data_IF_060383393982
#
_entry.id   IF_060383393982
#
_cell.length_a   1.000
_cell.length_b   1.000
_cell.length_c   1.000
_cell.angle_alpha   90.00
_cell.angle_beta   90.00
_cell.angle_gamma   90.00
#
_symmetry.space_group_name_H-M   'P 1'
#
loop_
_entity.id
_entity.type
_entity.pdbx_description
1 polymer ?
#
# COMPACT_ATOMS: atom_id res chain seq x y z
N UNK A 1 -7.78 8.86 -5.94
CA UNK A 1 -6.81 8.35 -5.95
C UNK A 1 -6.58 6.80 -5.76
N UNK A 2 -5.11 6.56 -5.88
CA UNK A 2 -5.15 4.91 -6.32
C UNK A 2 -5.41 3.86 -5.15
N UNK A 3 -6.13 2.88 -5.92
CA UNK A 3 -6.83 1.83 -4.60
C UNK A 3 -6.22 0.80 -4.94
N UNK A 4 -5.61 -0.23 -3.82
CA UNK A 4 -4.76 -0.91 -3.87
C UNK A 4 -5.25 -2.00 -2.93
N UNK A 5 -5.85 -3.31 -3.58
CA UNK A 5 -6.37 -4.41 -3.03
C UNK A 5 -5.67 -5.00 -1.91
N UNK A 6 -5.95 -4.97 -0.48
CA UNK A 6 -5.47 -6.03 -0.15
C UNK A 6 -5.63 -7.42 0.92
N UNK A 7 -6.30 -7.93 -0.47
CA UNK A 7 -6.99 -9.37 -0.04
C UNK A 7 -6.68 -10.36 -0.74
N UNK A 8 -5.28 -10.14 -1.50
CA UNK A 8 -4.59 -11.09 -1.78
C UNK A 8 -3.43 -11.90 -0.71
N UNK A 9 -3.44 -11.94 0.20
CA UNK A 9 -2.93 -11.68 1.74
C UNK A 9 -3.15 -13.22 2.58
N UNK A 10 -1.49 -13.79 2.30
CA UNK A 10 -1.97 -14.96 3.04
C UNK A 10 -1.97 -15.11 4.67
N UNK A 11 -2.36 -14.36 5.30
CA UNK A 11 -2.87 -13.60 6.34
C UNK A 11 -4.61 -14.42 6.77
N UNK A 12 -5.03 -14.10 5.69
CA UNK A 12 -6.67 -14.63 5.29
C UNK A 12 -6.32 -16.37 4.85
N UNK A 13 -6.91 -16.93 5.89
CA UNK A 13 -7.23 -18.67 6.11
C UNK A 13 -7.49 -18.94 5.01
N UNK A 14 -8.15 -18.59 3.76
CA UNK A 14 -8.56 -19.13 2.57
C UNK A 14 -7.29 -18.81 1.43
N UNK A 15 -7.11 -17.68 1.93
CA UNK A 15 -5.86 -17.39 0.60
C UNK A 15 -3.94 -17.77 0.87
N UNK A 16 -3.99 -18.27 2.24
CA UNK A 16 -2.89 -19.02 2.64
C UNK A 16 -3.06 -20.12 2.65
N UNK A 17 -4.27 -20.99 2.38
CA UNK A 17 -4.60 -22.26 2.35
C UNK A 17 -4.04 -22.38 0.67
N UNK A 18 -4.79 -21.45 -0.40
CA UNK A 18 -4.43 -21.47 -1.53
C UNK A 18 -2.90 -21.61 -1.97
N UNK A 19 -2.29 -20.51 -1.06
CA UNK A 19 -0.70 -20.30 -1.46
C UNK A 19 0.11 -21.53 -1.19
N UNK A 20 -0.29 -22.38 0.02
CA UNK A 20 0.00 -23.19 0.18
C UNK A 20 -0.09 -24.51 -0.47
N UNK A 21 -1.20 -24.51 -0.94
CA UNK A 21 -1.42 -25.67 -2.00
C UNK A 21 -1.57 -25.31 -3.86
N UNK A 22 -0.66 -24.15 -3.81
CA UNK A 22 -0.50 -23.56 -5.18
C UNK A 22 -1.94 -23.85 -5.97
N UNK A 23 -2.68 -23.52 -5.35
CA UNK A 23 -4.11 -23.48 -5.99
C UNK A 23 -4.45 -22.02 -6.86
N UNK A 24 -4.21 -22.27 -8.19
CA UNK A 24 -3.84 -21.18 -9.70
C UNK A 24 -5.82 -20.89 -9.49
N UNK A 25 -6.20 -21.47 -9.52
CA UNK A 25 -7.46 -21.02 -9.99
C UNK A 25 -8.50 -20.38 -8.76
N UNK A 26 -8.14 -20.39 -7.41
CA UNK A 26 -8.74 -19.83 -6.86
C UNK A 26 -7.96 -18.24 -6.48
N UNK A 27 -6.57 -18.49 -6.87
CA UNK A 27 -5.89 -17.28 -6.67
C UNK A 27 -6.01 -16.45 -7.94
N UNK A 28 -6.58 -16.86 -8.87
CA UNK A 28 -6.89 -16.08 -10.52
C UNK A 28 -8.57 -15.52 -9.86
N UNK A 29 -9.08 -16.56 -9.46
CA UNK A 29 -10.59 -16.25 -9.55
C UNK A 29 -10.86 -15.33 -8.15
N UNK A 30 -9.97 -15.07 -7.18
CA UNK A 30 -9.85 -14.06 -6.08
C UNK A 30 -9.30 -12.77 -6.89
N UNK A 31 -7.92 -12.95 -7.36
CA UNK A 31 -7.82 -11.89 -8.18
C UNK A 31 -8.48 -10.49 -9.19
N UNK A 32 -9.50 -11.74 -9.87
CA UNK A 32 -10.74 -10.95 -11.04
C UNK A 32 -11.44 -10.20 -10.07
N UNK A 33 -11.87 -11.22 -8.91
CA UNK A 33 -13.17 -10.32 -8.07
C UNK A 33 -12.59 -9.00 -7.51
N UNK A 34 -11.13 -9.20 -7.37
CA UNK A 34 -10.52 -7.42 -6.51
C UNK A 34 -10.88 -6.64 -7.64
N UNK A 35 -10.59 -7.29 -8.83
CA UNK A 35 -10.87 -6.32 -9.98
C UNK A 35 -12.32 -5.47 -10.30
N UNK A 36 -12.94 -6.47 -9.79
CA UNK A 36 -14.41 -6.02 -10.58
C UNK A 36 -15.21 -5.20 -9.23
N UNK A 37 -14.40 -5.68 -8.41
CA UNK A 37 -14.65 -4.71 -6.70
C UNK A 37 -14.04 -3.33 -7.00
N UNK A 38 -13.61 -2.98 -8.08
CA UNK A 38 -13.06 -1.51 -8.19
C UNK A 38 -11.01 -1.64 -7.80
N UNK A 39 -10.52 -2.16 -7.61
CA UNK A 39 -9.33 -2.65 -7.74
C UNK A 39 -8.35 -2.16 -8.39
N UNK A 40 -7.35 -0.99 -8.11
CA UNK A 40 -6.63 -0.54 -9.50
C UNK A 40 -5.38 -1.17 -9.43
N UNK A 41 -4.58 -2.00 -8.25
CA UNK A 41 -3.71 -2.31 -8.30
C UNK A 41 -3.96 -3.20 -7.20
N UNK A 42 -3.34 -4.70 -7.01
CA UNK A 42 -2.98 -5.81 -6.50
C UNK A 42 -2.18 -5.91 -5.14
N UNK A 43 -1.92 -6.10 -3.94
CA UNK A 43 -1.31 -6.58 -2.57
C UNK A 43 -0.92 -7.84 -2.87
N UNK A 44 0.04 -8.39 -2.54
CA UNK A 44 0.17 -9.56 -2.95
C UNK A 44 1.15 -10.05 -1.83
N UNK A 45 0.75 -10.95 -0.85
CA UNK A 45 1.07 -10.79 0.30
C UNK A 45 1.52 -12.25 0.59
N UNK A 46 2.43 -13.16 0.62
CA UNK A 46 2.54 -14.31 1.13
C UNK A 46 2.51 -15.01 2.17
N UNK A 47 2.12 -13.95 3.32
CA UNK A 47 1.95 -14.17 4.79
C UNK A 47 3.28 -15.17 5.19
N UNK A 48 3.10 -15.06 6.58
CA UNK A 48 3.91 -15.69 7.93
C UNK A 48 4.46 -16.63 7.86
N UNK A 49 5.75 -17.23 8.25
CA UNK A 49 5.90 -18.62 7.97
C UNK A 49 6.50 -19.47 7.20
N UNK A 50 6.47 -19.21 5.69
CA UNK A 50 6.46 -20.49 4.69
C UNK A 50 8.14 -19.95 4.52
N UNK A 51 8.51 -21.99 4.80
CA UNK A 51 10.01 -21.58 4.61
C UNK A 51 10.43 -21.93 3.06
N UNK A 52 9.67 -21.75 2.24
CA UNK A 52 9.92 -21.41 0.59
C UNK A 52 9.20 -19.62 0.15
N UNK A 53 9.43 -18.76 1.16
CA UNK A 53 9.08 -17.33 0.77
C UNK A 53 9.05 -17.06 -0.73
N UNK A 54 10.42 -17.27 -1.36
CA UNK A 54 10.73 -16.75 -2.41
C UNK A 54 10.27 -17.62 -3.25
N UNK A 55 9.78 -18.44 -3.75
CA UNK A 55 9.24 -19.39 -5.03
C UNK A 55 7.89 -19.12 -4.34
N UNK A 56 7.15 -19.22 -3.38
CA UNK A 56 5.89 -18.96 -3.04
C UNK A 56 5.62 -17.28 -3.81
N UNK A 57 6.42 -16.50 -3.86
CA UNK A 57 6.42 -15.23 -3.92
C UNK A 57 6.10 -15.46 -5.86
N UNK A 58 7.19 -15.93 -6.09
CA UNK A 58 7.10 -16.01 -7.65
C UNK A 58 6.36 -16.63 -8.20
N UNK A 59 5.41 -17.80 -7.99
CA UNK A 59 4.34 -18.36 -8.26
C UNK A 59 3.30 -17.23 -7.84
N UNK A 60 2.67 -17.18 -7.02
CA UNK A 60 1.71 -15.79 -6.60
C UNK A 60 1.42 -14.39 -8.02
N UNK A 61 3.06 -13.90 -8.19
CA UNK A 61 2.92 -12.96 -8.97
C UNK A 61 2.68 -14.02 -10.83
N UNK A 62 2.65 -14.79 -10.66
CA UNK A 62 2.99 -15.37 -11.77
C UNK A 62 1.69 -15.70 -12.19
N UNK A 63 0.93 -16.32 -11.62
CA UNK A 63 -0.55 -16.65 -11.08
C UNK A 63 -1.58 -15.68 -11.44
N UNK A 64 -1.08 -14.61 -10.46
CA UNK A 64 -2.18 -13.49 -10.54
C UNK A 64 -1.84 -12.65 -11.91
N UNK A 65 -0.93 -12.39 -12.71
CA UNK A 65 -0.86 -11.82 -14.05
C UNK A 65 -1.19 -12.45 -14.89
N UNK A 66 -1.79 -13.96 -14.53
CA UNK A 66 -2.02 -14.30 -16.20
C UNK A 66 -3.95 -14.23 -16.29
N UNK A 67 -4.12 -13.29 -15.27
CA UNK A 67 -5.49 -12.79 -15.47
C UNK A 67 -5.68 -11.30 -15.47
N UNK A 68 -4.73 -10.74 -14.34
CA UNK A 68 -4.75 -9.20 -14.54
C UNK A 68 -3.12 -8.61 -14.81
N UNK A 69 -3.52 -7.21 -15.18
CA UNK A 69 -2.61 -6.38 -16.29
C UNK A 69 -2.54 -5.13 -15.23
N UNK A 70 -3.26 -5.58 -13.90
CA UNK A 70 -2.98 -4.03 -12.85
C UNK A 70 -1.60 -4.19 -12.89
N UNK A 71 -1.21 -3.10 -11.70
CA UNK A 71 -0.07 -3.02 -11.25
C UNK A 71 0.25 -3.53 -9.76
N UNK A 72 1.05 -4.61 -9.12
CA UNK A 72 1.42 -5.33 -8.45
C UNK A 72 1.99 -4.70 -7.66
N UNK A 73 1.93 -5.06 -6.15
CA UNK A 73 2.29 -4.39 -4.85
C UNK A 73 2.82 -5.38 -4.40
N UNK A 74 4.02 -5.60 -4.37
CA UNK A 74 4.66 -6.77 -3.87
C UNK A 74 5.13 -6.81 -2.22
N UNK A 75 4.30 -7.24 -1.32
CA UNK A 75 4.03 -7.09 -0.20
C UNK A 75 4.96 -8.13 0.72
N UNK A 76 6.11 -7.90 1.37
CA UNK A 76 7.36 -8.78 1.98
C UNK A 76 8.60 -7.44 2.63
N UNK A 77 8.54 -7.88 4.01
CA UNK A 77 10.17 -8.04 4.30
C UNK A 77 11.12 -8.53 4.26
N UNK A 78 11.14 -9.39 3.66
CA UNK A 78 12.29 -10.10 3.23
C UNK A 78 12.58 -9.98 2.01
N UNK A 79 14.19 -9.42 1.83
CA UNK A 79 14.61 -9.11 0.81
C UNK A 79 14.77 -10.00 -0.41
N UNK A 80 14.90 -11.46 -0.17
CA UNK A 80 14.96 -12.59 -1.13
C UNK A 80 13.52 -12.70 -1.47
N UNK A 81 12.52 -12.91 -1.01
CA UNK A 81 11.31 -12.66 -1.49
C UNK A 81 10.48 -11.77 -2.38
N UNK A 82 11.06 -10.39 -2.16
CA UNK A 82 10.91 -9.36 -2.85
C UNK A 82 11.64 -9.78 -3.75
N UNK A 83 13.13 -9.77 -3.77
CA UNK A 83 13.37 -10.41 -5.24
C UNK A 83 13.14 -10.84 -6.38
N UNK A 84 12.56 -12.30 -5.78
CA UNK A 84 11.74 -13.22 -6.54
C UNK A 84 10.83 -12.50 -7.18
N UNK A 85 9.76 -11.65 -6.34
CA UNK A 85 8.24 -11.63 -6.90
C UNK A 85 8.74 -10.17 -8.11
N UNK A 86 9.88 -8.99 -7.57
CA UNK A 86 10.12 -8.01 -8.26
C UNK A 86 11.04 -8.62 -9.92
N UNK A 87 11.34 -9.65 -9.85
CA UNK A 87 11.87 -10.72 -10.88
C UNK A 87 10.99 -11.54 -11.86
N UNK A 88 9.66 -11.85 -11.21
CA UNK A 88 8.85 -12.32 -11.76
C UNK A 88 8.10 -11.80 -12.31
N UNK A 89 7.52 -10.39 -11.71
CA UNK A 89 6.94 -9.34 -12.19
C UNK A 89 6.62 -8.69 -13.63
N UNK A 90 5.98 -9.06 -14.88
CA UNK A 90 5.87 -8.45 -15.73
C UNK A 90 4.59 -7.09 -16.07
N UNK A 91 4.61 -6.95 -14.83
CA UNK A 91 3.29 -5.90 -14.76
C UNK A 91 4.02 -4.05 -14.12
N UNK A 92 3.36 -3.63 -14.26
CA UNK A 92 3.94 -2.23 -13.08
C UNK A 92 3.67 -2.63 -11.91
N UNK A 93 5.27 -2.50 -10.89
CA UNK A 93 5.66 -2.84 -9.63
C UNK A 93 4.99 -1.44 -8.71
N UNK A 94 5.02 -1.87 -7.33
CA UNK A 94 4.94 -1.60 -6.55
C UNK A 94 5.97 -2.37 -5.41
N UNK A 95 7.13 -1.97 -5.20
CA UNK A 95 7.50 -2.47 -4.00
C UNK A 95 6.81 -1.99 -2.64
N UNK A 96 6.18 -2.98 -1.48
CA UNK A 96 6.10 -2.45 -0.28
C UNK A 96 6.88 -3.74 0.85
N UNK A 97 8.08 -3.28 1.47
CA UNK A 97 8.23 -1.60 1.33
C UNK A 97 9.47 -1.46 1.88
N UNK A 98 10.14 -0.23 1.86
CA UNK A 98 11.49 0.15 2.80
C UNK A 98 10.83 0.81 3.96
N UNK A 99 11.95 0.86 4.69
CA UNK A 99 11.83 1.74 5.92
C UNK A 99 12.99 2.93 5.47
N UNK A 100 13.05 3.88 7.13
CA UNK A 100 14.48 4.70 6.99
C UNK A 100 15.48 4.87 7.40
N UNK A 101 15.39 2.84 7.40
CA UNK A 101 16.59 2.59 7.69
C UNK A 101 17.70 2.34 6.42
N UNK A 102 18.94 3.06 6.55
CA UNK A 102 20.01 3.49 5.46
C UNK A 102 20.24 2.28 4.58
N UNK A 103 20.42 0.98 5.32
CA UNK A 103 20.83 -0.26 4.92
C UNK A 103 19.83 -1.25 4.22
N UNK A 104 18.25 -0.74 4.55
CA UNK A 104 17.74 -1.19 3.91
C UNK A 104 17.35 -0.58 2.58
N UNK A 105 17.54 0.48 2.43
CA UNK A 105 17.30 1.46 1.30
C UNK A 105 17.96 1.23 0.34
N UNK A 106 19.61 1.50 0.73
CA UNK A 106 20.42 1.01 -0.10
C UNK A 106 20.47 -0.66 -0.84
N UNK A 107 19.13 -1.46 -0.19
CA UNK A 107 19.42 -2.91 -0.61
C UNK A 107 18.18 -2.66 -1.66
N UNK A 108 17.09 -1.84 -1.36
CA UNK A 108 16.18 -1.93 -2.23
C UNK A 108 15.95 -0.70 -3.52
N UNK A 109 16.40 0.34 -2.93
CA UNK A 109 15.98 1.39 -4.26
C UNK A 109 16.99 0.86 -5.59
N UNK A 110 18.26 0.38 -5.62
CA UNK A 110 18.67 -0.18 -6.76
C UNK A 110 17.80 -1.23 -7.16
N UNK A 111 17.45 -2.18 -6.75
CA UNK A 111 16.48 -3.16 -6.89
C UNK A 111 15.07 -2.65 -7.83
N UNK A 112 14.72 -1.33 -7.34
CA UNK A 112 13.37 -0.36 -7.46
C UNK A 112 13.73 0.24 -8.66
N UNK A 113 15.24 0.81 -8.74
CA UNK A 113 15.50 1.37 -10.03
C UNK A 113 15.58 0.42 -11.15
N UNK A 114 16.48 -0.93 -11.18
CA UNK A 114 16.55 -1.83 -11.80
C UNK A 114 15.26 -2.12 -12.42
N UNK A 115 13.91 -2.67 -11.71
CA UNK A 115 12.88 -2.62 -12.35
C UNK A 115 11.53 -1.80 -12.62
N UNK A 116 12.11 -0.43 -12.76
CA UNK A 116 11.33 0.89 -12.88
C UNK A 116 10.24 0.56 -11.83
N UNK A 117 10.34 -0.31 -10.72
CA UNK A 117 9.14 -0.26 -9.48
C UNK A 117 9.43 0.96 -8.37
N UNK A 118 7.85 1.62 -8.56
CA UNK A 118 7.08 2.48 -7.59
C UNK A 118 7.87 2.23 -6.37
N UNK A 119 7.66 2.75 -5.06
CA UNK A 119 8.59 2.22 -3.79
C UNK A 119 7.42 2.80 -2.91
N UNK A 120 7.28 1.86 -1.75
CA UNK A 120 6.21 2.83 -0.59
C UNK A 120 7.47 2.73 0.64
N UNK A 121 7.49 3.71 1.29
CA UNK A 121 8.58 4.41 1.96
C UNK A 121 8.02 4.47 3.75
N UNK A 122 7.76 3.86 4.68
CA UNK A 122 7.50 3.46 5.56
C UNK A 122 8.10 4.40 6.57
N UNK A 123 7.54 5.46 7.44
CA UNK A 123 7.92 6.39 7.86
C UNK A 123 8.08 6.02 9.36
N UNK A 124 9.69 4.86 10.02
CA UNK A 124 9.89 4.79 10.64
C UNK A 124 11.28 3.73 10.49
N UNK A 125 12.25 3.28 11.38
CA UNK A 125 13.21 3.23 11.67
C UNK A 125 13.56 2.19 12.53
N UNK A 126 14.94 1.85 12.87
CA UNK A 126 15.33 0.54 14.22
C UNK A 126 14.64 1.04 15.53
N UNK A 127 14.21 2.73 15.78
CA UNK A 127 13.75 2.74 16.94
C UNK A 127 12.13 2.92 16.75
N UNK A 128 11.60 2.41 15.96
CA UNK A 128 10.37 2.18 15.54
C UNK A 128 9.27 3.27 14.87
N UNK A 129 7.89 3.15 15.28
CA UNK A 129 6.97 4.45 14.41
C UNK A 129 7.41 5.37 15.69
N UNK A 130 7.55 7.01 14.72
CA UNK A 130 7.58 7.79 15.59
C UNK A 130 6.26 8.38 16.05
N UNK A 131 6.56 9.03 17.17
CA UNK A 131 5.18 9.42 17.99
C UNK A 131 4.47 10.43 17.57
N UNK A 132 5.32 11.80 16.64
CA UNK A 132 4.99 12.74 16.33
C UNK A 132 4.66 12.94 14.85
N UNK A 133 4.07 14.36 14.54
CA UNK A 133 4.07 14.51 12.51
C UNK A 133 5.63 14.76 12.09
N UNK A 134 6.14 15.71 13.06
CA UNK A 134 7.30 16.47 12.37
C UNK A 134 8.05 15.02 12.17
N UNK A 135 8.53 14.51 12.88
CA UNK A 135 9.72 13.15 12.80
C UNK A 135 9.15 12.03 11.65
N UNK A 136 8.15 12.08 11.19
CA UNK A 136 7.35 11.43 10.28
C UNK A 136 8.24 12.12 9.18
N UNK A 137 7.58 13.43 9.03
CA UNK A 137 7.81 14.50 7.67
C UNK A 137 9.85 14.39 7.66
N UNK A 138 10.59 14.21 8.56
CA UNK A 138 11.89 14.67 8.67
C UNK A 138 12.58 13.45 8.00
N UNK A 139 11.94 12.23 8.71
CA UNK A 139 11.93 10.63 7.73
C UNK A 139 11.63 10.45 6.39
N UNK A 140 10.56 11.30 6.25
CA UNK A 140 9.92 10.89 4.91
C UNK A 140 10.83 12.02 4.01
N UNK A 141 11.70 12.87 4.46
CA UNK A 141 12.50 13.47 3.55
C UNK A 141 13.97 13.31 3.07
N UNK A 142 14.44 12.75 4.15
CA UNK A 142 15.71 11.18 4.29
C UNK A 142 15.62 10.44 3.78
N UNK A 143 14.44 10.26 3.23
CA UNK A 143 14.51 8.80 2.13
C UNK A 143 14.23 9.12 0.74
N UNK A 144 13.54 10.51 0.61
CA UNK A 144 13.46 10.91 -0.27
C UNK A 144 14.83 11.45 -1.05
N UNK A 145 15.63 12.25 -0.32
CA UNK A 145 17.07 12.54 -0.53
C UNK A 145 17.63 11.50 -0.95
N UNK A 146 17.84 10.10 -0.10
CA UNK A 146 18.17 8.76 -0.44
C UNK A 146 17.88 8.45 -1.64
N UNK A 147 16.57 7.79 -1.87
CA UNK A 147 16.27 7.83 -3.45
C UNK A 147 16.91 8.25 -3.84
N UNK A 148 16.81 9.76 -4.57
CA UNK A 148 17.55 10.82 -5.12
C UNK A 148 19.16 10.54 -5.34
N UNK A 149 19.68 9.67 -4.51
CA UNK A 149 20.80 9.45 -4.43
C UNK A 149 21.26 7.95 -5.41
N UNK A 150 20.01 8.10 -5.73
CA UNK A 150 19.82 6.01 -6.42
C UNK A 150 19.45 6.81 -7.60
N UNK A 151 18.73 7.75 -8.02
CA UNK A 151 18.82 7.83 -9.63
C UNK A 151 16.92 7.34 -9.62
N UNK A 152 16.11 7.63 -8.17
CA UNK A 152 14.72 7.54 -8.40
C UNK A 152 14.32 8.94 -7.67
N UNK A 153 13.11 9.52 -8.39
CA UNK A 153 12.35 10.65 -8.26
C UNK A 153 11.73 10.33 -7.44
N UNK A 154 11.47 11.79 -6.55
CA UNK A 154 10.48 11.61 -5.13
C UNK A 154 8.79 11.05 -5.84
N UNK A 155 8.72 11.74 -7.61
CA UNK A 155 7.90 11.19 -7.76
C UNK A 155 7.00 9.62 -7.63
N UNK A 156 8.02 9.29 -7.76
CA UNK A 156 8.37 7.32 -8.10
C UNK A 156 8.04 6.72 -6.14
N UNK A 157 7.78 7.87 -5.49
CA UNK A 157 7.79 7.40 -3.73
C UNK A 157 6.32 7.08 -3.47
N UNK A 158 5.60 6.61 -2.46
CA UNK A 158 4.77 6.49 -1.82
C UNK A 158 5.02 6.84 -0.52
N UNK A 159 4.63 7.75 0.38
CA UNK A 159 5.36 7.72 1.56
C UNK A 159 3.85 7.52 2.61
N UNK A 160 4.36 6.43 3.52
CA UNK A 160 3.26 6.26 4.32
C UNK A 160 4.00 6.28 5.96
N UNK A 161 3.03 7.05 6.17
CA UNK A 161 3.04 8.06 7.86
C UNK A 161 2.72 6.69 8.78
N UNK A 162 2.51 5.51 8.24
CA UNK A 162 2.06 4.16 9.29
C UNK A 162 1.13 4.62 10.23
N UNK A 163 -0.11 4.16 9.60
CA UNK A 163 -1.57 4.40 10.40
C UNK A 163 -0.94 3.11 11.64
N UNK A 164 -1.68 3.31 13.02
CA UNK A 164 -1.43 2.66 14.30
C UNK A 164 -3.15 2.16 14.27
N UNK A 165 -2.89 1.33 15.07
CA UNK A 165 -4.57 0.55 15.45
C UNK A 165 -5.19 1.78 16.56
N UNK A 166 -6.24 2.29 16.94
CA UNK A 166 -6.84 3.30 17.49
C UNK A 166 -7.09 3.02 19.05
N UNK A 167 -7.47 1.29 19.05
CA UNK A 167 -7.68 0.83 20.25
C UNK A 167 -5.97 1.03 21.09
N UNK A 168 -4.83 0.89 20.43
CA UNK A 168 -3.78 0.57 21.08
C UNK A 168 -3.05 1.99 21.51
N UNK A 169 -3.19 3.29 20.38
CA UNK A 169 -2.51 3.84 19.92
C UNK A 169 -3.52 5.01 19.34
N UNK A 170 -4.66 5.58 20.32
CA UNK A 170 -5.47 6.58 19.84
C UNK A 170 -5.26 8.19 19.66
N UNK A 171 -3.89 8.50 19.96
CA UNK A 171 -3.66 9.77 20.37
C UNK A 171 -3.14 9.70 18.71
N UNK A 172 -2.70 8.46 17.80
CA UNK A 172 -2.07 8.57 16.45
C UNK A 172 -2.67 9.21 15.07
N UNK A 173 -3.93 8.85 15.44
CA UNK A 173 -4.65 9.21 14.16
C UNK A 173 -4.69 10.27 13.93
N UNK A 174 -4.49 11.74 14.76
CA UNK A 174 -5.05 12.66 14.11
C UNK A 174 -3.19 13.15 13.95
N UNK A 175 -2.26 12.25 14.32
CA UNK A 175 -0.69 12.92 14.29
C UNK A 175 -0.51 12.17 12.68
N UNK A 176 -1.01 11.07 12.22
CA UNK A 176 -1.02 10.36 10.89
C UNK A 176 -1.69 11.63 9.98
N UNK A 177 -2.67 12.00 10.21
CA UNK A 177 -3.36 13.04 9.43
C UNK A 177 -2.43 14.30 9.10
N UNK A 178 -1.76 15.14 10.39
CA UNK A 178 -0.88 15.91 10.25
C UNK A 178 0.29 15.67 9.64
N UNK A 179 0.78 14.59 9.57
CA UNK A 179 1.95 14.11 8.59
C UNK A 179 1.51 14.14 7.17
N UNK A 180 0.57 13.69 6.96
CA UNK A 180 0.22 13.14 5.73
C UNK A 180 0.02 15.11 5.37
N UNK A 181 -0.44 15.58 5.82
CA UNK A 181 -0.38 17.22 5.23
C UNK A 181 0.97 17.96 5.23
N UNK A 182 1.80 17.56 6.37
CA UNK A 182 3.16 17.80 6.43
C UNK A 182 3.85 17.41 5.14
N UNK A 183 3.61 16.17 4.10
CA UNK A 183 4.17 15.56 3.30
C UNK A 183 3.83 16.20 1.92
N UNK A 184 3.03 16.66 1.93
CA UNK A 184 2.62 17.06 0.85
C UNK A 184 2.53 18.82 0.35
N UNK A 185 3.80 19.53 1.82
CA UNK A 185 4.07 20.35 1.53
C UNK A 185 6.23 20.17 1.07
N UNK A 186 6.56 18.53 1.21
CA UNK A 186 7.63 18.64 1.28
C UNK A 186 8.77 18.81 -0.35
N UNK A 187 7.31 18.68 -1.41
CA UNK A 187 8.35 18.98 -2.54
C UNK A 187 6.97 19.29 -3.48
N UNK A 188 7.53 20.01 -5.41
CA UNK A 188 6.66 20.48 -5.88
C UNK A 188 6.99 19.54 -7.06
N UNK A 189 6.01 18.99 -7.32
CA UNK A 189 4.71 18.16 -7.34
C UNK A 189 4.85 17.42 -5.71
N UNK A 190 3.91 17.84 -5.44
CA UNK A 190 3.67 16.74 -3.92
C UNK A 190 4.30 15.42 -3.96
N UNK A 191 4.84 14.96 -2.86
CA UNK A 191 5.04 13.50 -3.31
C UNK A 191 4.06 12.50 -3.36
N UNK A 192 3.50 11.24 -3.73
CA UNK A 192 2.48 10.44 -3.32
C UNK A 192 2.80 9.90 -2.39
N UNK A 193 1.46 9.78 -1.17
CA UNK A 193 1.19 8.99 -0.38
C UNK A 193 0.21 8.05 0.09
N UNK A 194 1.01 6.96 0.61
CA UNK A 194 0.09 5.37 0.68
C UNK A 194 -0.63 5.53 2.37
N UNK A 195 -1.37 4.81 2.67
CA UNK A 195 -1.74 3.97 3.92
C UNK A 195 -2.10 2.45 3.96
N UNK A 196 -1.61 1.59 4.57
CA UNK A 196 -2.48 0.27 5.05
C UNK A 196 -3.94 0.57 5.75
N UNK A 197 -4.42 1.08 5.35
CA UNK A 197 -5.73 1.79 6.15
C UNK A 197 -6.40 1.15 7.14
N UNK A 198 -6.96 -0.17 7.04
CA UNK A 198 -7.03 -1.82 8.29
C UNK A 198 -6.26 -2.09 8.87
N UNK A 199 -5.20 -0.99 9.08
CA UNK A 199 -4.24 -1.39 10.42
C UNK A 199 -5.19 -0.22 11.18
N UNK A 200 -5.84 0.70 11.22
CA UNK A 200 -6.30 1.62 12.05
C UNK A 200 -7.46 1.03 12.92
N UNK A 201 -8.11 -0.33 12.21
CA UNK A 201 -9.25 -0.20 13.02
C UNK A 201 -9.13 -1.98 13.83
N UNK A 202 -7.58 -2.16 13.66
CA UNK A 202 -7.35 -3.97 14.36
C UNK A 202 -7.76 -4.08 15.45
N UNK A 203 -7.95 -5.07 15.59
CA UNK A 203 -8.30 -5.42 17.36
C UNK A 203 -9.85 -4.59 17.35
N UNK A 204 -10.33 -3.67 17.48
CA UNK A 204 -11.69 -2.95 16.89
C UNK A 204 -12.77 -3.90 16.60
N UNK A 205 -13.95 -3.71 17.48
CA UNK A 205 -15.24 -4.42 17.41
C UNK A 205 -16.06 -4.04 15.98
N UNK A 206 -15.95 -2.22 15.88
CA UNK A 206 -17.05 -1.95 14.10
C UNK A 206 -15.70 -0.96 13.69
N UNK A 207 -14.86 -2.58 12.63
CA UNK A 207 -13.74 -1.90 11.95
C UNK A 207 -13.86 -1.11 10.69
N UNK A 208 -15.11 -1.38 10.09
CA UNK A 208 -15.38 -0.63 8.67
C UNK A 208 -16.14 0.49 9.26
N UNK A 209 -16.80 0.82 10.20
CA UNK A 209 -17.24 2.33 10.31
C UNK A 209 -16.03 3.39 10.54
N UNK A 210 -14.74 2.71 11.54
CA UNK A 210 -13.37 3.50 11.98
C UNK A 210 -12.39 3.54 10.24
N UNK A 211 -12.71 2.41 9.64
CA UNK A 211 -11.87 2.55 8.11
C UNK A 211 -12.53 3.58 7.06
N UNK A 212 -13.76 3.55 7.20
CA UNK A 212 -14.54 4.09 6.26
C UNK A 212 -14.19 5.81 6.75
N UNK A 213 -14.43 6.55 7.90
CA UNK A 213 -14.17 7.23 8.20
C UNK A 213 -13.03 8.25 8.55
N UNK A 214 -11.75 7.22 8.51
CA UNK A 214 -10.41 7.91 8.68
C UNK A 214 -9.83 7.77 7.37
N UNK A 215 -10.68 6.79 6.26
CA UNK A 215 -10.51 6.86 4.98
C UNK A 215 -10.81 8.59 4.18
N UNK A 216 -11.86 8.71 4.91
CA UNK A 216 -12.10 9.89 4.26
C UNK A 216 -11.71 11.45 4.65
N UNK A 217 -10.99 11.22 6.11
CA UNK A 217 -10.00 12.14 6.85
C UNK A 217 -8.65 12.32 5.81
N UNK A 218 -7.98 11.53 5.98
CA UNK A 218 -6.88 11.48 4.91
C UNK A 218 -7.26 11.63 3.56
N UNK A 219 -8.18 11.26 2.85
CA UNK A 219 -8.45 11.90 2.17
C UNK A 219 -7.98 13.27 1.88
N UNK A 220 -9.19 14.03 2.83
CA UNK A 220 -9.03 15.67 2.92
C UNK A 220 -7.90 15.62 3.41
N UNK A 221 -6.78 15.12 4.21
CA UNK A 221 -5.85 15.55 3.85
C UNK A 221 -4.61 15.35 2.61
N UNK A 222 -4.60 15.32 2.03
CA UNK A 222 -4.10 14.48 0.57
C UNK A 222 -3.62 13.35 0.22
N UNK A 223 -4.17 12.48 0.75
CA UNK A 223 -3.83 11.11 0.60
C UNK A 223 -3.85 10.66 -0.65
N UNK A 224 -2.71 9.73 -1.63
CA UNK A 224 -2.59 9.78 -2.91
C UNK A 224 -2.91 8.07 -3.07
N UNK A 225 -2.87 7.50 -2.16
CA UNK A 225 -3.45 5.71 -2.78
C UNK A 225 -3.33 4.94 -0.95
N UNK A 226 -4.23 4.36 -0.87
CA UNK A 226 -4.70 3.12 -0.05
C UNK A 226 -4.81 1.71 -0.34
N UNK A 227 -3.91 0.93 0.63
CA UNK A 227 -4.36 -0.74 0.54
C UNK A 227 -5.07 -0.35 1.31
N UNK A 228 -6.62 -1.23 1.05
CA UNK A 228 -7.62 -1.31 1.32
C UNK A 228 -8.20 -2.70 1.12
N UNK A 229 -9.70 -2.95 1.08
CA UNK A 229 -10.70 -3.80 1.67
C UNK A 229 -11.41 -3.46 0.55
N UNK A 230 -11.18 -3.86 -1.23
CA UNK A 230 -12.15 -3.01 -1.94
C UNK A 230 -13.77 -3.91 -2.03
N UNK A 231 -13.95 -4.80 -1.42
CA UNK A 231 -14.78 -5.52 -1.02
C UNK A 231 -16.33 -5.03 -0.10
N UNK A 232 -15.49 -3.60 0.66
CA UNK A 232 -16.35 -2.74 1.36
C UNK A 232 -16.55 -1.26 0.39
N UNK A 233 -18.40 -2.27 -0.43
CA UNK A 233 -19.10 -1.46 -0.93
C UNK A 233 -19.00 0.28 -0.35
N UNK A 234 -19.42 0.04 0.46
CA UNK A 234 -19.26 2.07 1.21
C UNK A 234 -17.81 2.41 1.08
N UNK A 235 -17.01 1.86 1.76
CA UNK A 235 -15.96 2.47 1.79
C UNK A 235 -15.14 2.64 -0.28
N UNK A 236 -15.53 2.24 -1.28
CA UNK A 236 -15.43 2.31 -2.01
C UNK A 236 -16.13 3.37 -2.56
N UNK A 237 -17.36 3.32 -2.40
CA UNK A 237 -18.76 4.70 -2.46
C UNK A 237 -18.01 6.14 -1.74
N UNK A 238 -17.69 5.91 -0.54
CA UNK A 238 -16.98 6.96 -0.02
C UNK A 238 -15.48 7.23 -1.07
N UNK A 239 -14.47 6.93 -1.46
CA UNK A 239 -13.91 7.08 -2.47
C UNK A 239 -14.17 7.75 -3.50
N UNK A 240 -14.83 7.36 -4.38
CA UNK A 240 -15.62 7.85 -4.95
C UNK A 240 -16.21 9.46 -4.86
N UNK A 241 -17.40 9.54 -3.80
CA UNK A 241 -17.62 10.85 -3.26
C UNK A 241 -16.52 11.74 -3.16
N UNK A 242 -15.37 11.23 -2.55
CA UNK A 242 -14.09 11.93 -2.03
C UNK A 242 -13.32 12.37 -3.19
N UNK A 243 -13.53 11.73 -4.24
CA UNK A 243 -12.48 12.09 -5.43
C UNK A 243 -13.48 13.20 -6.50
N UNK A 244 -14.68 13.14 -6.26
CA UNK A 244 -15.69 14.37 -6.55
C UNK A 244 -15.54 15.33 -5.94
N UNK A 245 -15.70 15.51 -4.79
CA UNK A 245 -15.24 16.51 -3.70
C UNK A 245 -14.00 17.46 -3.65
N UNK A 246 -13.13 16.43 -4.41
CA UNK A 246 -11.66 17.16 -4.89
C UNK A 246 -11.60 17.40 -6.19
N UNK A 247 -12.67 17.64 -7.04
CA UNK A 247 -12.87 17.83 -8.24
C UNK A 247 -11.33 17.33 -8.96
N UNK A 248 -11.57 15.85 -8.64
CA UNK A 248 -10.62 14.71 -9.41
C UNK A 248 -11.57 13.96 -10.34
N UNK A 249 -12.22 14.23 -10.31
CA UNK A 249 -13.69 13.42 -11.51
C UNK A 249 -15.15 14.23 -11.52
N UNK A 250 -15.59 14.27 -12.78
CA UNK A 250 -16.50 15.32 -12.91
C UNK A 250 -17.81 14.58 -12.26
N UNK A 251 -18.21 15.83 -11.80
CA UNK A 251 -19.73 15.54 -11.45
C UNK A 251 -21.19 14.68 -12.13
N UNK A 252 -21.59 13.42 -11.88
CA UNK A 252 -22.97 13.15 -12.79
C UNK A 252 -23.64 12.68 -11.27
N UNK A 253 -24.86 12.24 -11.72
CA UNK A 253 -25.84 11.90 -10.85
C UNK A 253 -25.46 10.10 -10.97
N UNK A 254 -25.11 9.86 -11.32
CA UNK A 254 -25.12 8.58 -11.60
C UNK A 254 -23.10 8.19 -10.82
N UNK A 255 -22.38 9.22 -10.05
CA UNK A 255 -21.16 8.77 -10.05
C UNK A 255 -20.50 7.92 -9.15
N UNK A 256 -21.53 7.28 -8.21
CA UNK A 256 -20.91 5.75 -7.87
C UNK A 256 -21.26 4.56 -8.74
N UNK A 257 -21.52 4.77 -9.79
CA UNK A 257 -21.74 3.87 -10.71
C UNK A 257 -20.39 3.83 -12.23
N UNK A 258 -20.36 5.35 -12.30
CA UNK A 258 -19.29 5.59 -12.68
C UNK A 258 -17.70 5.38 -12.30
#
# INVERSE_FOLDING_TARGET
MLVISERINGLFAAVGRAIDARDEKFIQQHAVQQMECGAQALDLNVGPGRDDGPAAMEWLVRTVQEVSDLPLCIDTPGIKTMTAGVKACRNKLIINSTTAEINKMQALFPLAREHDADVICLTMDERGVPNDSESRAEMAMLMMTTAMEHEIMPDRLLLDPLVMPIKAAQDQAMKVIKAMQLFQTLNDPAPRTVVGLSNVSNGAKERSILNRTFLAMLMGAGLGAAIVDVQDAELMAIIKAGELLKAEKLYCDDFLRA
#
